data_IF_831087890346
#
_entry.id   IF_831087890346
#
_cell.length_a   1.000
_cell.length_b   1.000
_cell.length_c   1.000
_cell.angle_alpha   90.00
_cell.angle_beta   90.00
_cell.angle_gamma   90.00
#
_symmetry.space_group_name_H-M   'P 1'
#
loop_
_entity.id
_entity.type
_entity.pdbx_description
1 polymer ?
#
# COMPACT_ATOMS: atom_id res chain seq x y z
N UNK A 1 4.07 -13.14 2.91
CA UNK A 1 3.11 -13.38 3.03
C UNK A 1 2.87 -13.92 1.61
N UNK A 2 1.86 -15.39 2.17
CA UNK A 2 1.03 -15.98 1.75
C UNK A 2 -0.34 -15.38 1.09
N UNK A 3 -1.04 -15.99 -0.03
CA UNK A 3 -2.38 -15.82 -0.49
C UNK A 3 -3.60 -16.01 0.68
N UNK A 4 -3.53 -16.86 1.28
CA UNK A 4 -4.62 -16.98 2.70
C UNK A 4 -4.36 -16.10 3.50
N UNK A 5 -3.05 -15.83 3.92
CA UNK A 5 -2.41 -14.89 5.05
C UNK A 5 -3.11 -13.64 4.39
N UNK A 6 -2.71 -12.70 3.63
CA UNK A 6 -3.35 -11.55 2.55
C UNK A 6 -5.01 -12.05 2.87
N UNK A 7 -5.43 -12.61 2.34
CA UNK A 7 -7.13 -12.90 2.08
C UNK A 7 -7.60 -12.33 3.36
N UNK A 8 -6.95 -13.39 4.70
CA UNK A 8 -7.67 -13.09 6.04
C UNK A 8 -7.44 -11.89 6.16
N UNK A 9 -6.59 -11.17 6.38
CA UNK A 9 -6.49 -9.61 6.28
C UNK A 9 -7.32 -8.77 5.49
N UNK A 10 -7.03 -8.84 4.33
CA UNK A 10 -8.27 -7.99 3.52
C UNK A 10 -9.76 -8.32 4.16
N UNK A 11 -9.87 -9.73 4.56
CA UNK A 11 -11.19 -9.84 4.65
C UNK A 11 -11.45 -9.00 6.07
N UNK A 12 -10.70 -8.33 7.17
CA UNK A 12 -10.83 -7.72 8.11
C UNK A 12 -11.53 -6.19 7.73
N UNK A 13 -10.91 -6.04 6.45
CA UNK A 13 -10.94 -4.94 6.16
C UNK A 13 -12.36 -3.98 5.73
N UNK A 14 -12.63 -2.45 5.71
CA UNK A 14 -13.42 -2.52 4.91
C UNK A 14 -13.47 -3.24 3.36
N UNK A 15 -14.68 -3.89 3.07
CA UNK A 15 -14.72 -3.84 1.57
C UNK A 15 -14.71 -3.09 0.33
N UNK A 16 -15.04 -1.69 0.77
CA UNK A 16 -14.91 -0.71 -0.44
C UNK A 16 -13.79 -0.59 -0.59
N UNK A 17 -13.04 -0.59 0.35
CA UNK A 17 -11.87 0.19 0.58
C UNK A 17 -10.59 0.35 -0.54
N UNK A 18 -10.26 1.00 -0.92
CA UNK A 18 -9.03 0.84 -2.13
C UNK A 18 -7.98 -0.01 -1.65
N UNK A 19 -7.30 -0.79 -2.33
CA UNK A 19 -6.17 -1.47 -2.45
C UNK A 19 -4.91 -0.61 -3.10
N UNK A 20 -4.32 -0.22 -2.18
CA UNK A 20 -2.72 0.11 -2.54
C UNK A 20 -1.18 -0.27 -2.42
N UNK A 21 -0.52 -0.14 -3.12
CA UNK A 21 0.81 -0.72 -3.00
C UNK A 21 1.71 0.52 -2.94
N UNK A 22 2.57 0.52 -1.63
CA UNK A 22 3.19 1.26 -1.36
C UNK A 22 4.96 0.80 -1.79
N UNK A 23 5.70 1.52 -3.05
CA UNK A 23 6.66 0.67 -3.49
C UNK A 23 7.76 1.94 -4.17
N UNK A 24 8.74 1.67 -4.32
CA UNK A 24 10.15 2.65 -4.20
C UNK A 24 11.33 1.87 -5.00
N UNK A 25 11.34 1.39 -6.23
CA UNK A 25 12.70 0.74 -7.17
C UNK A 25 12.79 1.39 -8.47
N UNK A 26 14.05 1.88 -9.22
CA UNK A 26 14.27 2.40 -10.66
C UNK A 26 14.24 1.26 -10.99
N UNK A 27 13.99 0.15 -11.19
CA UNK A 27 13.90 -1.74 -11.71
C UNK A 27 12.92 -2.51 -11.45
N UNK A 28 12.58 -3.29 -12.50
CA UNK A 28 11.53 -4.45 -12.26
C UNK A 28 12.18 -5.40 -11.15
N UNK A 29 11.61 -5.44 -9.71
CA UNK A 29 11.83 -6.29 -8.93
C UNK A 29 11.46 -7.14 -8.31
N UNK A 30 10.55 -8.55 -7.64
CA UNK A 30 10.23 -8.64 -7.07
C UNK A 30 10.58 -8.79 -6.04
N UNK A 31 9.00 -8.29 -4.85
CA UNK A 31 9.52 -7.73 -3.85
C UNK A 31 8.60 -9.32 -3.32
N UNK A 32 8.95 -8.66 -1.81
CA UNK A 32 7.97 -9.92 -0.68
C UNK A 32 7.16 -8.52 -0.40
N UNK A 33 5.51 -8.93 0.34
CA UNK A 33 4.62 -8.14 0.92
C UNK A 33 5.37 -7.94 2.48
N UNK A 34 5.34 -7.30 2.69
CA UNK A 34 6.49 -6.81 4.47
C UNK A 34 5.15 -7.27 5.69
N UNK A 35 3.65 -6.32 4.85
CA UNK A 35 2.86 -6.10 5.77
C UNK A 35 1.38 -5.86 5.56
N UNK A 36 0.80 -5.80 5.35
CA UNK A 36 -0.94 -4.58 5.09
C UNK A 36 -1.10 -3.70 6.18
N UNK A 37 -1.33 -2.91 6.07
CA UNK A 37 -1.99 -1.25 6.82
C UNK A 37 -2.89 -0.80 6.54
N UNK A 38 -3.45 0.25 7.30
CA UNK A 38 -5.19 0.61 6.72
C UNK A 38 -3.98 2.11 7.03
N UNK A 39 -4.53 3.14 6.36
CA UNK A 39 -4.48 4.89 6.49
C UNK A 39 -4.30 5.38 8.23
N UNK A 40 -5.27 4.83 8.73
CA UNK A 40 -5.54 5.46 10.75
C UNK A 40 -4.14 4.55 11.06
N UNK A 41 -3.73 3.19 10.78
CA UNK A 41 -2.61 2.90 11.74
C UNK A 41 -1.26 3.73 11.63
N UNK A 42 -1.06 4.56 10.81
CA UNK A 42 0.39 5.57 10.55
C UNK A 42 -0.11 6.89 10.13
N UNK A 43 -0.98 7.28 10.39
CA UNK A 43 -1.12 8.56 10.35
C UNK A 43 -1.70 9.18 11.62
N UNK A 44 -1.79 8.70 12.45
CA UNK A 44 -1.81 8.95 13.79
C UNK A 44 -0.48 9.89 14.78
N UNK A 45 -0.01 9.46 14.07
CA UNK A 45 1.44 10.21 14.45
C UNK A 45 1.83 11.29 14.27
N UNK A 46 0.78 11.87 13.32
CA UNK A 46 1.04 13.38 12.65
C UNK A 46 0.21 14.52 13.65
N UNK A 47 1.17 15.25 14.42
CA UNK A 47 0.27 16.76 14.92
C UNK A 47 1.80 17.35 14.37
N UNK A 48 1.85 17.45 13.26
CA UNK A 48 2.27 18.64 12.49
C UNK A 48 1.56 19.89 12.02
N UNK A 49 1.58 20.60 12.30
CA UNK A 49 0.71 21.57 11.49
C UNK A 49 1.34 21.79 10.34
N UNK A 50 0.12 20.97 9.49
CA UNK A 50 0.63 20.64 7.71
C UNK A 50 0.40 21.78 7.09
N UNK A 51 0.62 22.57 6.65
CA UNK A 51 0.09 23.88 5.59
C UNK A 51 -0.64 23.47 4.41
N UNK A 52 -1.65 22.72 4.29
CA UNK A 52 -2.19 21.87 3.91
C UNK A 52 -3.06 22.78 2.38
N UNK A 53 -2.67 23.97 2.00
CA UNK A 53 -3.15 24.48 1.44
C UNK A 53 -2.46 24.43 -0.53
N UNK A 54 -1.74 23.05 -0.10
CA UNK A 54 -1.61 22.64 -1.86
C UNK A 54 -1.24 21.20 -1.69
N UNK A 55 -2.14 20.22 -1.49
CA UNK A 55 -2.43 19.42 -1.45
C UNK A 55 -3.97 18.95 -1.96
N UNK A 56 -4.33 19.56 -2.59
CA UNK A 56 -5.61 19.49 -3.22
C UNK A 56 -6.56 18.06 -3.09
N UNK A 57 -7.59 18.37 -2.25
CA UNK A 57 -8.72 17.72 -1.84
C UNK A 57 -8.31 16.02 -1.64
N UNK A 58 -7.25 15.41 -1.15
CA UNK A 58 -7.29 14.14 -0.94
C UNK A 58 -7.99 13.64 0.25
N UNK A 59 -8.93 13.48 -0.10
CA UNK A 59 -10.24 12.58 1.46
C UNK A 59 -9.08 11.71 1.03
N UNK A 60 -8.38 11.67 2.00
CA UNK A 60 -8.11 10.13 2.60
C UNK A 60 -8.96 10.17 3.48
N UNK A 61 -9.93 8.74 3.00
CA UNK A 61 -10.67 8.28 3.35
C UNK A 61 -9.79 7.24 4.81
N UNK A 62 -10.08 7.42 6.24
CA UNK A 62 -9.37 6.24 6.72
C UNK A 62 -9.15 5.16 6.84
N UNK A 63 -9.92 4.41 5.72
CA UNK A 63 -9.72 2.99 5.73
C UNK A 63 -9.24 2.59 4.59
N UNK A 64 -8.25 3.52 3.92
CA UNK A 64 -7.37 2.90 2.50
C UNK A 64 -6.80 1.21 3.41
N UNK A 65 -6.21 0.59 2.60
CA UNK A 65 -5.55 -0.38 2.66
C UNK A 65 -4.16 -0.56 1.93
N UNK A 66 -3.14 -0.19 2.45
CA UNK A 66 -1.78 -0.23 2.33
C UNK A 66 -1.23 -1.77 2.13
N UNK A 67 -0.34 -2.02 0.90
CA UNK A 67 0.43 -3.43 1.20
C UNK A 67 1.82 -2.77 1.04
N UNK A 68 2.85 -2.74 2.00
CA UNK A 68 3.98 -2.58 2.38
C UNK A 68 4.82 -3.14 1.99
N UNK A 69 6.13 -2.79 0.90
CA UNK A 69 7.18 -3.12 0.46
C UNK A 69 7.80 -4.20 1.30
N UNK A 70 8.40 -5.33 1.10
CA UNK A 70 9.62 -5.57 2.40
C UNK A 70 11.04 -5.94 1.00
N UNK A 71 11.36 -7.59 1.52
CA UNK A 71 13.02 -7.47 0.43
C UNK A 71 12.43 -8.17 -0.73
N UNK A 72 13.65 -7.02 -1.67
CA UNK A 72 13.58 -8.06 -2.74
C UNK A 72 13.77 -9.10 -3.26
N UNK A 73 13.21 -10.31 -3.79
CA UNK A 73 13.63 -11.32 -4.21
C UNK A 73 13.98 -11.68 -5.52
N UNK A 74 14.23 -11.44 -6.79
CA UNK A 74 14.75 -11.09 -7.81
C UNK A 74 14.25 -10.02 -8.79
N UNK A 75 14.93 -9.92 -9.78
CA UNK A 75 14.44 -9.42 -11.00
C UNK A 75 13.04 -9.48 -11.63
N UNK A 76 12.23 -8.54 -11.52
CA UNK A 76 11.24 -9.16 -12.66
C UNK A 76 11.24 -8.98 -14.17
N UNK A 77 10.27 -9.58 -14.76
CA UNK A 77 9.80 -9.15 -16.27
C UNK A 77 9.05 -7.90 -15.96
N UNK A 78 9.55 -6.95 -17.54
CA UNK A 78 8.45 -5.69 -17.73
C UNK A 78 7.28 -6.37 -18.25
N UNK A 79 6.81 -7.61 -18.43
CA UNK A 79 5.57 -7.85 -19.19
C UNK A 79 4.41 -7.83 -17.92
N UNK A 80 5.08 -7.60 -16.65
CA UNK A 80 3.92 -7.98 -15.65
C UNK A 80 2.76 -6.32 -15.66
N UNK A 81 3.57 -5.28 -16.40
CA UNK A 81 2.71 -4.05 -16.53
C UNK A 81 2.15 -3.80 -17.96
N UNK A 82 1.87 -5.13 -19.01
CA UNK A 82 1.11 -5.04 -20.32
C UNK A 82 0.18 -5.32 -20.05
N UNK A 83 0.09 -6.10 -19.03
CA UNK A 83 -1.86 -7.00 -19.01
C UNK A 83 -2.42 -5.67 -17.79
N UNK A 84 -3.55 -5.06 -18.50
CA UNK A 84 -4.85 -4.51 -18.00
C UNK A 84 -5.71 -3.66 -19.32
#
# INVERSE_FOLDING_TARGET
>A
MKVEELREFLEECDPEAEVRIMFQPTWPFELSISSVRTRDEFEQEEDYEKDWSDVGERQHKGTDVFLVEGRQLCYGSKEAWNDG
#
